data_IF_932163925457
#
_entry.id   IF_932163925457
#
_cell.length_a   1.000
_cell.length_b   1.000
_cell.length_c   1.000
_cell.angle_alpha   90.00
_cell.angle_beta   90.00
_cell.angle_gamma   90.00
#
_symmetry.space_group_name_H-M   'P 1'
#
loop_
_entity.id
_entity.type
_entity.pdbx_description
1 polymer ?
#
# COMPACT_ATOMS: atom_id res chain seq x y z
N UNK A 1 18.23 -22.76 61.93
CA UNK A 1 18.17 -22.23 60.67
C UNK A 1 16.61 -22.41 60.07
N UNK A 2 15.83 -21.09 59.80
CA UNK A 2 14.59 -20.91 60.21
C UNK A 2 14.62 -20.76 58.78
N UNK A 3 12.60 -21.53 58.01
CA UNK A 3 12.85 -21.07 56.43
C UNK A 3 11.73 -20.41 57.09
N UNK A 4 11.87 -19.23 55.73
CA UNK A 4 11.02 -18.37 55.45
C UNK A 4 10.41 -18.52 53.96
N UNK A 5 9.50 -18.98 53.60
CA UNK A 5 8.65 -19.00 52.58
C UNK A 5 7.60 -18.07 52.26
N UNK A 6 8.32 -17.37 51.32
CA UNK A 6 7.47 -15.59 51.12
C UNK A 6 6.93 -16.27 49.65
N UNK A 7 5.60 -16.54 49.95
CA UNK A 7 4.43 -16.20 48.42
C UNK A 7 3.90 -15.11 48.42
N UNK A 8 4.38 -14.30 47.01
CA UNK A 8 3.66 -13.01 46.52
C UNK A 8 2.55 -13.79 45.79
N UNK A 9 1.47 -13.16 45.70
CA UNK A 9 0.62 -13.60 44.78
C UNK A 9 0.31 -12.22 44.06
N UNK A 10 -0.49 -12.70 42.91
CA UNK A 10 -0.97 -11.53 42.04
C UNK A 10 -0.79 -9.94 41.04
N UNK A 11 -0.44 -10.11 40.04
CA UNK A 11 -1.48 -9.17 39.06
C UNK A 11 -1.31 -9.78 38.00
N UNK A 12 -1.90 -10.08 36.89
CA UNK A 12 -1.91 -10.36 35.39
C UNK A 12 -2.02 -8.94 34.83
N UNK A 13 -0.18 -8.35 34.27
CA UNK A 13 -0.54 -7.63 33.30
C UNK A 13 -0.44 -8.39 31.62
N UNK A 14 -1.22 -8.38 31.39
CA UNK A 14 -1.74 -8.96 29.38
C UNK A 14 -0.53 -8.13 28.87
N UNK A 15 0.72 -8.89 27.96
CA UNK A 15 1.69 -8.03 27.47
C UNK A 15 0.33 -7.50 26.29
N UNK A 16 0.25 -6.36 26.08
CA UNK A 16 0.19 -4.97 25.35
C UNK A 16 1.33 -4.92 24.57
N UNK A 17 0.83 -6.30 23.59
CA UNK A 17 1.57 -5.77 22.16
C UNK A 17 1.95 -4.01 21.82
N UNK A 18 2.54 -3.19 22.10
CA UNK A 18 2.56 -1.71 21.37
C UNK A 18 3.05 -1.95 19.90
N UNK A 19 2.23 -2.62 19.15
CA UNK A 19 2.61 -2.16 17.85
C UNK A 19 2.48 -0.76 17.58
N UNK A 20 4.05 -0.29 17.37
CA UNK A 20 4.14 1.11 17.00
C UNK A 20 3.24 1.61 15.91
N UNK A 21 1.91 2.31 16.14
CA UNK A 21 0.59 3.25 15.17
C UNK A 21 1.54 4.56 14.46
N UNK A 22 2.71 4.11 14.23
CA UNK A 22 3.68 5.59 13.36
C UNK A 22 3.36 5.12 11.95
N UNK A 23 2.52 5.29 10.83
CA UNK A 23 2.77 5.70 9.65
C UNK A 23 1.25 5.78 9.11
N UNK A 24 0.86 6.59 9.39
CA UNK A 24 -0.52 7.02 9.26
C UNK A 24 -0.74 8.13 8.56
N UNK A 25 -0.25 8.47 7.36
CA UNK A 25 -0.51 9.10 6.07
C UNK A 25 -1.30 8.56 5.16
N UNK A 26 -2.20 6.90 5.44
CA UNK A 26 -3.07 6.28 4.23
C UNK A 26 -4.14 7.39 3.99
N UNK A 27 -4.54 7.33 2.89
CA UNK A 27 -5.46 7.71 1.96
C UNK A 27 -6.82 7.63 3.18
N UNK A 28 -7.09 8.58 4.30
CA UNK A 28 -8.71 7.93 4.90
C UNK A 28 -9.64 7.22 4.25
N UNK A 29 -10.03 6.33 3.76
CA UNK A 29 -11.48 5.45 3.67
C UNK A 29 -12.23 6.53 4.59
N UNK A 30 -13.43 6.78 4.12
CA UNK A 30 -14.39 7.11 4.80
C UNK A 30 -14.92 6.07 5.51
N UNK A 31 -14.84 6.55 7.36
CA UNK A 31 -15.51 5.11 8.14
C UNK A 31 -16.54 4.74 7.59
N UNK A 32 -16.64 3.23 6.81
CA UNK A 32 -18.01 2.87 6.51
C UNK A 32 -17.97 2.64 4.82
N UNK A 33 -17.15 2.71 3.71
CA UNK A 33 -17.17 2.63 2.62
C UNK A 33 -16.17 1.46 2.80
N UNK A 34 -16.71 0.52 2.17
CA UNK A 34 -15.98 -0.92 2.04
C UNK A 34 -15.11 -1.07 0.26
N UNK A 35 -14.14 -0.21 -0.06
CA UNK A 35 -13.94 -0.20 -1.44
C UNK A 35 -11.77 -0.19 -1.19
N UNK A 36 -11.54 -0.58 -2.03
CA UNK A 36 -10.26 -0.50 -2.02
C UNK A 36 -9.62 0.71 -2.57
N UNK A 37 -8.44 1.33 -2.20
CA UNK A 37 -7.93 2.75 -2.67
C UNK A 37 -6.87 2.24 -3.22
N UNK A 38 -6.01 1.08 -3.43
CA UNK A 38 -5.09 0.49 -3.86
C UNK A 38 -4.77 -0.62 -3.10
N UNK A 39 -3.45 -1.17 -3.95
CA UNK A 39 -2.84 -2.42 -3.72
C UNK A 39 -1.60 -2.55 -3.42
N UNK A 40 -1.28 -2.95 -2.27
CA UNK A 40 0.07 -3.25 -1.65
C UNK A 40 0.65 -4.29 -2.59
N UNK A 41 2.29 -3.56 -2.97
CA UNK A 41 3.27 -4.43 -3.86
C UNK A 41 4.43 -4.24 -3.18
N UNK A 42 5.47 -4.82 -4.23
CA UNK A 42 7.18 -4.11 -3.46
C UNK A 42 7.42 -3.41 -4.66
N UNK A 43 6.56 -2.84 -5.32
CA UNK A 43 6.88 -1.66 -6.05
C UNK A 43 6.91 -0.12 -5.25
N UNK A 44 5.74 -0.21 -5.05
CA UNK A 44 5.09 0.88 -3.96
C UNK A 44 5.64 0.81 -2.50
N UNK A 45 6.91 -0.20 -1.86
CA UNK A 45 7.11 -0.50 -0.34
C UNK A 45 8.17 0.33 -0.70
N UNK A 46 8.69 0.61 0.79
CA UNK A 46 10.15 1.39 0.86
C UNK A 46 10.83 0.24 1.98
N UNK A 47 12.09 -0.36 1.13
CA UNK A 47 12.92 -1.08 1.47
C UNK A 47 13.12 -0.93 3.17
N UNK A 48 13.65 -2.00 3.31
CA UNK A 48 14.40 -1.85 4.81
C UNK A 48 15.73 -1.45 5.02
N UNK A 49 16.85 -1.56 3.89
CA UNK A 49 17.98 -1.29 3.43
C UNK A 49 17.88 0.07 2.85
N UNK A 50 16.84 0.38 2.94
CA UNK A 50 16.80 2.17 2.34
C UNK A 50 17.08 1.88 0.25
N UNK A 51 17.66 0.89 -0.48
CA UNK A 51 17.98 0.60 -1.37
C UNK A 51 16.81 0.41 -2.32
N UNK A 52 16.75 1.74 -2.88
CA UNK A 52 15.91 2.22 -4.09
C UNK A 52 16.52 2.02 -5.63
N UNK A 53 17.19 1.86 -5.71
CA UNK A 53 17.78 1.51 -6.88
C UNK A 53 17.18 1.23 -8.61
N UNK A 54 16.59 -0.09 -7.73
CA UNK A 54 15.63 -0.54 -8.53
C UNK A 54 14.17 -0.71 -8.76
N UNK A 55 14.05 0.30 -8.29
CA UNK A 55 12.63 0.85 -8.07
C UNK A 55 11.84 2.23 -8.86
N UNK A 56 10.78 1.86 -8.81
CA UNK A 56 10.11 3.07 -9.73
C UNK A 56 10.01 4.13 -9.27
N UNK A 57 10.26 5.38 -9.60
CA UNK A 57 10.24 6.94 -8.44
C UNK A 57 8.55 7.11 -8.86
N UNK A 58 7.71 6.89 -9.65
CA UNK A 58 6.44 7.21 -9.56
C UNK A 58 5.98 5.93 -10.27
N UNK A 59 4.59 5.23 -9.75
CA UNK A 59 3.59 4.18 -9.85
C UNK A 59 2.33 4.72 -10.23
N UNK A 60 1.55 4.09 -11.10
CA UNK A 60 -0.15 4.15 -10.98
C UNK A 60 -0.51 3.02 -11.17
N UNK A 61 -1.43 3.23 -10.43
CA UNK A 61 -2.18 1.90 -10.49
C UNK A 61 -3.68 2.01 -11.39
N UNK A 62 -3.97 1.55 -12.55
CA UNK A 62 -5.54 1.89 -13.02
C UNK A 62 -5.89 0.57 -13.65
N UNK A 63 -7.47 1.31 -13.81
CA UNK A 63 -8.30 -0.23 -14.44
C UNK A 63 -8.50 -0.22 -15.51
N UNK A 64 -8.04 -1.66 -15.77
CA UNK A 64 -7.58 -1.95 -17.13
C UNK A 64 -8.20 -2.32 -17.90
N UNK A 65 -9.49 -2.06 -18.10
CA UNK A 65 -10.65 -1.83 -19.02
C UNK A 65 -10.41 -0.11 -19.81
N UNK A 66 -10.45 0.84 -18.58
CA UNK A 66 -10.94 1.86 -18.89
C UNK A 66 -9.87 2.92 -18.81
N UNK A 67 -8.49 2.13 -18.09
CA UNK A 67 -7.34 3.03 -18.00
C UNK A 67 -7.30 4.34 -16.93
N UNK A 68 -8.40 4.28 -15.79
CA UNK A 68 -8.88 5.02 -14.96
C UNK A 68 -7.34 5.45 -14.02
N UNK A 69 -7.30 5.69 -13.22
CA UNK A 69 -5.85 5.80 -12.39
C UNK A 69 -6.77 6.28 -11.35
N UNK A 70 -6.71 5.15 -10.52
CA UNK A 70 -7.53 5.39 -8.84
C UNK A 70 -6.52 5.23 -7.51
N UNK A 71 -5.34 4.70 -8.07
CA UNK A 71 -3.94 4.51 -6.51
C UNK A 71 -2.87 5.29 -8.28
N UNK A 72 -1.70 5.76 -6.56
CA UNK A 72 -0.79 6.54 -7.32
C UNK A 72 0.13 6.55 -5.93
N UNK A 73 1.51 6.46 -6.53
CA UNK A 73 2.68 6.40 -5.38
C UNK A 73 4.10 6.29 -6.13
N UNK A 74 4.58 7.82 -5.19
CA UNK A 74 5.85 8.52 -5.40
C UNK A 74 6.78 8.48 -4.42
N UNK A 75 7.76 8.06 -5.28
CA UNK A 75 9.30 7.98 -3.95
C UNK A 75 9.63 9.37 -3.81
N UNK A 76 9.67 9.50 -2.30
CA UNK A 76 10.49 10.69 -1.98
C UNK A 76 11.88 10.63 -1.87
N UNK A 77 12.70 11.78 -1.56
CA UNK A 77 14.67 12.12 -1.90
C UNK A 77 15.10 11.01 -1.13
N UNK A 78 14.43 11.01 -0.09
CA UNK A 78 14.39 9.76 1.07
C UNK A 78 14.81 8.17 0.82
N UNK A 79 13.94 8.04 -0.53
CA UNK A 79 13.72 6.74 -0.57
C UNK A 79 11.84 6.22 -0.66
N UNK A 80 11.35 6.80 0.59
CA UNK A 80 10.22 6.35 1.27
C UNK A 80 8.98 6.64 0.00
N UNK A 81 8.06 5.74 -0.14
CA UNK A 81 6.89 5.36 -1.36
C UNK A 81 6.03 6.06 -0.23
N UNK A 82 5.16 6.97 -1.00
CA UNK A 82 3.99 7.99 -0.53
C UNK A 82 3.04 7.79 -1.58
N UNK A 83 1.99 8.13 -0.61
CA UNK A 83 0.22 7.62 -1.85
C UNK A 83 0.34 9.01 -2.01
N UNK A 84 0.08 9.66 -3.47
CA UNK A 84 0.09 11.05 -3.82
C UNK A 84 -1.51 10.94 -4.50
N UNK A 85 -2.67 11.96 -4.67
CA UNK A 85 -3.30 12.03 -5.34
C UNK A 85 -3.47 11.82 -7.14
N UNK A 86 -4.52 10.70 -7.39
CA UNK A 86 -4.04 10.10 -8.90
C UNK A 86 -4.35 11.33 -9.99
N UNK A 87 -4.86 12.26 -9.50
CA UNK A 87 -5.07 13.58 -10.59
C UNK A 87 -4.11 14.72 -10.44
N UNK A 88 -2.79 14.17 -9.39
CA UNK A 88 -1.91 14.99 -9.26
C UNK A 88 -0.43 14.10 -9.86
N UNK A 89 -0.89 13.56 -10.64
CA UNK A 89 0.09 12.41 -11.73
C UNK A 89 -0.41 12.83 -13.20
N UNK A 90 1.11 13.07 -13.60
CA UNK A 90 0.86 13.71 -15.24
C UNK A 90 1.49 12.62 -16.14
N UNK A 91 0.45 11.61 -15.99
CA UNK A 91 0.69 10.51 -16.96
C UNK A 91 -0.62 10.10 -17.76
N UNK A 92 -0.33 9.69 -18.74
CA UNK A 92 -1.19 9.20 -19.81
C UNK A 92 -1.20 7.68 -20.22
N UNK A 93 -2.44 7.02 -19.54
CA UNK A 93 -2.82 5.73 -19.72
C UNK A 93 -2.47 5.50 -21.08
N UNK A 94 -2.00 4.39 -21.81
CA UNK A 94 -2.27 3.95 -22.78
C UNK A 94 -2.88 2.36 -22.60
N UNK A 95 -4.00 2.32 -22.47
CA UNK A 95 -4.78 0.85 -22.42
C UNK A 95 -4.43 0.23 -23.45
N UNK A 96 -4.25 -1.25 -23.10
CA UNK A 96 -3.92 -2.38 -23.83
C UNK A 96 -5.03 -2.86 -23.92
N UNK A 97 -5.80 -3.78 -24.78
CA UNK A 97 -6.58 -4.33 -25.33
C UNK A 97 -6.25 -5.75 -24.73
N UNK A 98 -5.03 -6.18 -24.83
CA UNK A 98 -4.94 -7.93 -24.27
C UNK A 98 -4.69 -7.93 -22.86
N UNK A 99 -5.07 -6.87 -21.65
CA UNK A 99 -4.84 -6.95 -20.62
C UNK A 99 -6.83 -7.85 -19.85
N UNK A 100 -6.14 -8.34 -18.85
CA UNK A 100 -7.48 -8.94 -18.19
C UNK A 100 -8.44 -8.00 -17.67
N UNK A 101 -9.81 -8.01 -18.17
CA UNK A 101 -10.83 -7.41 -17.23
C UNK A 101 -10.93 -7.28 -16.26
N UNK A 102 -11.58 -6.31 -14.92
CA UNK A 102 -11.74 -6.66 -13.68
C UNK A 102 -10.18 -6.40 -12.80
N UNK A 103 -9.56 -5.60 -13.74
CA UNK A 103 -7.84 -6.00 -13.09
C UNK A 103 -7.72 -4.89 -12.65
N UNK A 104 -6.53 -4.63 -11.46
CA UNK A 104 -5.62 -3.63 -11.66
C UNK A 104 -4.67 -3.60 -12.49
N UNK A 105 -3.40 -2.58 -12.74
CA UNK A 105 -2.63 -2.67 -13.88
C UNK A 105 -1.73 -1.94 -12.99
N UNK A 106 -0.84 -1.92 -12.21
CA UNK A 106 0.68 -1.19 -12.18
C UNK A 106 1.58 -0.94 -12.98
N UNK A 107 1.85 -0.25 -12.77
CA UNK A 107 3.07 0.57 -14.22
C UNK A 107 3.54 1.47 -13.54
N UNK A 108 4.71 1.64 -14.14
CA UNK A 108 6.29 2.64 -13.91
C UNK A 108 6.20 3.75 -14.74
N UNK A 109 5.22 4.60 -14.03
CA UNK A 109 5.13 6.32 -15.11
C UNK A 109 6.34 6.48 -15.86
N UNK A 110 7.67 6.16 -15.62
CA UNK A 110 8.79 6.45 -16.47
C UNK A 110 9.12 5.74 -17.78
N UNK A 111 8.63 5.14 -17.89
CA UNK A 111 8.95 3.44 -18.61
C UNK A 111 7.72 2.94 -19.54
N UNK A 112 6.99 2.80 -18.89
CA UNK A 112 5.52 2.90 -19.46
C UNK A 112 5.22 1.20 -19.19
N UNK A 113 6.52 0.75 -18.08
CA UNK A 113 5.96 -0.67 -18.07
C UNK A 113 5.56 -0.94 -16.79
N UNK A 114 4.50 -2.29 -17.23
CA UNK A 114 3.53 -2.91 -16.67
C UNK A 114 4.18 -3.92 -15.08
N UNK A 115 4.30 -3.14 -14.50
CA UNK A 115 4.96 -4.42 -13.62
C UNK A 115 4.43 -5.54 -12.72
N UNK A 116 2.80 -5.14 -12.50
CA UNK A 116 1.95 -6.05 -11.60
C UNK A 116 0.89 -5.96 -12.35
N UNK A 117 0.30 -6.88 -12.16
CA UNK A 117 -1.48 -7.16 -12.71
C UNK A 117 -2.26 -7.90 -11.94
N UNK A 118 -3.01 -6.97 -11.26
CA UNK A 118 -3.87 -7.79 -10.00
C UNK A 118 -5.41 -8.00 -10.62
N UNK A 119 -5.93 -9.04 -9.86
CA UNK A 119 -7.50 -8.93 -9.65
C UNK A 119 -7.96 -8.15 -8.81
N UNK A 120 -8.95 -7.49 -9.20
CA UNK A 120 -9.78 -6.79 -8.58
C UNK A 120 -10.73 -7.70 -7.73
N UNK A 121 -10.88 -7.83 -6.58
CA UNK A 121 -11.75 -8.93 -5.76
C UNK A 121 -13.29 -7.93 -6.08
N UNK A 122 -14.17 -9.16 -5.86
CA UNK A 122 -15.78 -8.85 -6.62
C UNK A 122 -16.19 -7.78 -5.41
N UNK A 123 -15.81 -8.78 -4.11
CA UNK A 123 -16.03 -8.08 -2.77
C UNK A 123 -15.75 -7.09 -2.11
N UNK A 124 -15.24 -6.25 -3.26
CA UNK A 124 -14.16 -4.91 -2.53
C UNK A 124 -13.81 -3.97 -4.07
N UNK A 125 -14.83 -3.53 -4.39
CA UNK A 125 -14.79 -2.36 -5.86
C UNK A 125 -13.50 -1.32 -5.12
N UNK A 126 -13.37 -0.78 -6.25
CA UNK A 126 -12.10 0.27 -5.94
C UNK A 126 -12.91 1.81 -5.05
N UNK A 127 -12.11 2.67 -4.78
CA UNK A 127 -12.61 3.53 -4.37
C UNK A 127 -12.69 4.73 -5.49
N UNK A 128 -13.69 5.71 -5.76
CA UNK A 128 -14.18 6.56 -6.30
C UNK A 128 -12.98 8.28 -6.46
#
# INVERSE_FOLDING_TARGET
>A
MTAVVVMMALTGCSAQASASAEAAGGIASTPGEKCSGGFESIWNSTPVDGNVSELPQETVTVVSETGRIFDAMRRGSDGTAEAVAPESVDYKVNVDPSWPKNHAVMIDTATDKVLEIIEIPADLPLCE
#
